data_IF_798668511958
#
_entry.id   IF_798668511958
#
_cell.length_a   1.000
_cell.length_b   1.000
_cell.length_c   1.000
_cell.angle_alpha   90.00
_cell.angle_beta   90.00
_cell.angle_gamma   90.00
#
_symmetry.space_group_name_H-M   'P 1'
#
loop_
_entity.id
_entity.type
_entity.pdbx_description
1 polymer ?
#
# COMPACT_ATOMS: atom_id res chain seq x y z
N UNK A 1 -9.54 2.33 21.51
CA UNK A 1 -8.68 1.72 21.11
C UNK A 1 -7.26 2.10 21.25
N UNK A 2 -6.35 0.96 21.68
CA UNK A 2 -4.90 0.71 21.25
C UNK A 2 -4.12 1.30 20.63
N UNK A 3 -3.14 2.06 20.99
CA UNK A 3 -1.92 2.69 20.56
C UNK A 3 -1.55 1.98 19.32
N UNK A 4 -1.30 2.15 18.13
CA UNK A 4 -0.64 1.26 17.10
C UNK A 4 0.70 1.99 17.82
N UNK A 5 1.65 0.57 17.74
CA UNK A 5 2.95 -0.14 18.05
C UNK A 5 3.74 1.24 16.94
N UNK A 6 5.31 1.95 17.48
CA UNK A 6 5.82 2.73 16.83
C UNK A 6 6.93 2.26 16.96
N UNK A 7 7.86 2.30 15.12
CA UNK A 7 9.65 1.73 15.59
C UNK A 7 9.84 2.71 14.50
N UNK A 8 11.49 2.50 14.91
CA UNK A 8 11.79 3.68 14.03
C UNK A 8 12.77 2.82 12.79
N UNK A 9 13.42 3.48 12.23
CA UNK A 9 14.42 2.89 10.89
C UNK A 9 15.07 3.98 10.58
N UNK A 10 16.45 3.57 10.49
CA UNK A 10 17.72 4.98 9.94
C UNK A 10 17.71 4.72 8.49
N UNK A 11 16.78 5.46 7.82
CA UNK A 11 17.05 5.43 6.39
C UNK A 11 17.96 6.71 5.52
N UNK A 12 18.85 6.79 6.26
CA UNK A 12 19.70 8.34 5.63
C UNK A 12 20.64 7.63 4.85
N UNK A 13 20.76 5.71 4.54
CA UNK A 13 21.50 5.44 3.84
C UNK A 13 20.95 5.32 1.91
N UNK A 14 21.76 5.59 1.29
CA UNK A 14 20.80 6.12 0.02
C UNK A 14 19.90 5.14 -0.94
N UNK A 15 19.87 4.08 -0.31
CA UNK A 15 19.03 2.42 -0.54
C UNK A 15 17.54 3.16 -0.93
N UNK A 16 17.37 4.06 0.18
CA UNK A 16 16.24 4.65 0.31
C UNK A 16 15.92 5.93 -0.25
N UNK A 17 16.76 6.26 -1.50
CA UNK A 17 16.97 7.57 -2.05
C UNK A 17 16.52 6.79 -3.70
N UNK A 18 16.44 5.65 -3.54
CA UNK A 18 16.41 4.64 -5.20
C UNK A 18 14.61 4.69 -5.06
N UNK A 19 14.15 4.52 -6.47
CA UNK A 19 12.96 4.40 -6.77
C UNK A 19 12.48 2.73 -6.08
N UNK A 20 11.50 2.10 -5.43
CA UNK A 20 10.56 3.03 -4.96
C UNK A 20 10.07 4.01 -3.98
N UNK A 21 11.33 4.08 -2.94
CA UNK A 21 10.86 4.52 -1.83
C UNK A 21 10.53 5.94 -1.59
N UNK A 22 11.13 6.78 -2.60
CA UNK A 22 10.66 8.30 -2.67
C UNK A 22 9.14 8.46 -2.87
N UNK A 23 8.44 7.54 -3.82
CA UNK A 23 6.81 7.25 -4.17
C UNK A 23 6.19 7.26 -2.92
N UNK A 24 6.65 6.10 -1.79
CA UNK A 24 5.93 5.57 -1.01
C UNK A 24 5.82 7.06 0.18
N UNK A 25 7.13 7.30 0.19
CA UNK A 25 7.69 8.39 1.10
C UNK A 25 6.23 9.78 0.42
N UNK A 26 6.01 9.80 -0.50
CA UNK A 26 5.37 11.33 -1.20
C UNK A 26 4.08 10.76 -0.57
N UNK A 27 3.74 9.41 -0.86
CA UNK A 27 1.96 8.99 -0.60
C UNK A 27 1.88 8.93 0.86
N UNK A 28 2.84 8.70 1.74
CA UNK A 28 2.78 8.99 3.11
C UNK A 28 2.41 10.31 3.33
N UNK A 29 3.08 11.04 2.97
CA UNK A 29 2.46 12.79 2.86
C UNK A 29 1.13 13.24 2.38
N UNK A 30 0.98 12.77 1.43
CA UNK A 30 -0.05 13.00 0.49
C UNK A 30 -1.69 12.47 1.20
N UNK A 31 -1.61 11.51 1.59
CA UNK A 31 -2.57 10.75 1.97
C UNK A 31 -2.68 10.70 3.53
N UNK A 32 -4.05 11.19 3.89
CA UNK A 32 -4.10 10.62 5.49
C UNK A 32 -3.26 9.81 6.06
N UNK A 33 -2.70 9.61 7.52
CA UNK A 33 -2.14 8.54 8.03
C UNK A 33 -2.80 7.56 8.43
N UNK A 34 -4.02 7.75 8.45
CA UNK A 34 -5.06 6.79 8.99
C UNK A 34 -5.94 6.09 8.05
N UNK A 35 -6.13 6.53 6.90
CA UNK A 35 -6.47 6.24 5.67
C UNK A 35 -6.29 5.45 4.69
N UNK A 36 -4.62 4.95 4.90
CA UNK A 36 -4.12 4.23 3.58
C UNK A 36 -3.11 3.15 4.65
N UNK A 37 -2.46 1.77 3.92
CA UNK A 37 -1.02 1.34 5.28
C UNK A 37 -0.38 0.42 3.14
N UNK A 38 0.83 0.55 3.77
CA UNK A 38 1.75 0.29 2.80
C UNK A 38 1.28 -1.30 2.62
N UNK A 39 1.47 -2.14 1.55
CA UNK A 39 1.63 -3.34 1.48
C UNK A 39 2.31 -4.15 0.66
N UNK A 40 2.78 -5.25 0.05
CA UNK A 40 3.29 -5.74 -1.26
C UNK A 40 4.28 -5.68 -0.84
N UNK A 41 5.06 -5.94 -1.81
CA UNK A 41 6.68 -6.24 -2.09
C UNK A 41 7.38 -4.90 -1.10
N UNK A 42 7.40 -3.39 -0.97
CA UNK A 42 7.58 -2.80 -0.16
C UNK A 42 7.63 -3.08 1.63
N UNK A 43 6.84 -3.28 1.65
CA UNK A 43 6.26 -3.82 2.92
C UNK A 43 7.15 -5.18 3.73
N UNK A 44 7.44 -5.66 2.78
CA UNK A 44 8.51 -7.53 3.34
C UNK A 44 9.66 -6.47 3.21
N UNK A 45 10.03 -5.58 2.02
CA UNK A 45 11.43 -5.01 1.88
C UNK A 45 11.83 -4.58 3.72
N UNK A 46 10.85 -3.63 4.09
CA UNK A 46 10.88 -2.81 5.21
C UNK A 46 10.76 -3.74 6.55
N UNK A 47 10.06 -4.56 6.63
CA UNK A 47 9.85 -5.80 7.90
C UNK A 47 11.43 -6.62 7.58
N UNK A 48 12.11 -6.81 6.48
CA UNK A 48 13.80 -6.99 6.37
C UNK A 48 14.69 -6.07 6.45
N UNK A 49 14.23 -4.76 7.12
CA UNK A 49 15.33 -4.06 7.25
C UNK A 49 15.09 -3.91 8.55
N UNK A 50 13.54 -3.95 9.18
CA UNK A 50 13.55 -4.48 10.98
C UNK A 50 14.47 -5.36 11.46
N UNK A 51 14.67 -6.00 11.04
CA UNK A 51 14.63 -7.44 11.65
C UNK A 51 16.09 -7.49 11.11
N UNK A 52 16.77 -6.28 10.03
CA UNK A 52 18.06 -6.47 9.85
C UNK A 52 18.51 -7.83 8.73
N UNK A 53 17.66 -8.19 8.52
CA UNK A 53 18.10 -9.11 7.04
C UNK A 53 18.11 -8.44 5.89
N UNK A 54 18.97 -9.39 4.64
CA UNK A 54 18.88 -9.17 3.55
C UNK A 54 17.73 -8.60 2.59
N UNK A 55 17.63 -7.46 2.11
CA UNK A 55 16.18 -6.64 1.28
C UNK A 55 16.12 -7.80 0.13
N UNK A 56 15.13 -8.73 -0.30
CA UNK A 56 14.59 -9.34 -1.16
C UNK A 56 14.23 -8.86 -2.39
N UNK A 57 14.34 -9.49 -3.58
CA UNK A 57 14.02 -8.97 -4.49
C UNK A 57 13.59 -7.71 -5.00
N UNK A 58 14.49 -6.60 -5.87
CA UNK A 58 13.37 -5.82 -6.43
C UNK A 58 12.01 -5.25 -6.78
N UNK A 59 11.43 -5.00 -6.16
CA UNK A 59 10.22 -4.26 -6.30
C UNK A 59 10.25 -2.84 -6.77
N UNK A 60 9.16 -2.88 -7.51
CA UNK A 60 9.73 -1.54 -8.69
C UNK A 60 8.03 -0.53 -8.44
N UNK A 61 7.33 -1.25 -7.94
CA UNK A 61 5.98 -0.44 -7.30
C UNK A 61 6.00 -0.36 -5.87
N UNK A 62 4.61 0.60 -5.48
CA UNK A 62 4.70 0.90 -4.48
C UNK A 62 2.75 0.52 -4.49
N UNK A 63 2.85 -0.67 -3.52
CA UNK A 63 1.62 -1.30 -3.18
C UNK A 63 1.41 -0.72 -2.26
N UNK A 64 -0.03 -0.35 -2.34
CA UNK A 64 -0.94 0.10 -0.75
C UNK A 64 -2.78 -0.13 -0.61
N UNK A 65 -3.15 -0.35 0.21
CA UNK A 65 -4.29 -0.98 0.73
C UNK A 65 -5.08 0.46 1.31
N UNK A 66 -6.18 1.28 1.16
CA UNK A 66 -7.03 2.34 1.28
C UNK A 66 -8.05 1.59 2.33
N UNK A 67 -8.04 2.27 3.42
CA UNK A 67 -9.42 1.83 4.68
C UNK A 67 -10.39 2.56 4.23
N UNK A 68 -11.29 2.33 2.82
CA UNK A 68 -12.56 3.42 2.83
C UNK A 68 -13.69 3.11 3.69
N UNK A 69 -13.13 1.78 4.86
CA UNK A 69 -14.16 1.82 5.88
C UNK A 69 -14.09 2.81 7.26
N UNK A 70 -12.86 3.55 7.09
CA UNK A 70 -13.10 4.37 8.62
C UNK A 70 -13.34 5.60 7.81
N UNK A 71 -13.75 5.82 6.86
CA UNK A 71 -14.34 7.22 5.94
C UNK A 71 -13.27 8.64 6.30
N UNK A 72 -12.23 8.25 6.45
CA UNK A 72 -11.19 9.24 6.53
C UNK A 72 -10.50 9.80 5.16
N UNK A 73 -10.74 8.63 3.79
CA UNK A 73 -10.46 8.78 2.60
C UNK A 73 -11.53 8.31 1.93
N UNK A 74 -11.95 8.74 0.65
CA UNK A 74 -12.87 8.10 -0.46
C UNK A 74 -11.47 8.04 -1.73
N UNK A 75 -12.03 6.36 -2.37
CA UNK A 75 -10.98 6.46 -3.53
C UNK A 75 -10.84 7.64 -4.60
N UNK A 76 -12.15 8.52 -4.37
CA UNK A 76 -12.21 9.79 -5.45
C UNK A 76 -11.43 10.59 -5.14
N UNK A 77 -11.32 11.45 -3.86
CA UNK A 77 -10.42 12.08 -2.67
C UNK A 77 -8.70 11.54 -3.21
N UNK A 78 -8.32 10.37 -2.76
CA UNK A 78 -6.96 9.69 -2.94
C UNK A 78 -6.73 9.89 -4.48
N UNK A 79 -7.68 9.07 -5.64
CA UNK A 79 -7.36 9.47 -6.55
C UNK A 79 -7.03 11.21 -6.92
N UNK A 80 -7.53 11.84 -6.81
CA UNK A 80 -7.65 13.27 -7.00
C UNK A 80 -6.20 13.85 -6.51
N UNK A 81 -5.87 13.54 -5.23
CA UNK A 81 -4.87 14.05 -4.43
C UNK A 81 -3.16 13.31 -4.86
N UNK A 82 -3.74 12.44 -5.65
CA UNK A 82 -2.45 11.59 -6.63
C UNK A 82 -2.65 11.96 -7.91
N UNK A 83 -3.23 12.65 -8.38
CA UNK A 83 -3.39 13.32 -9.69
C UNK A 83 -2.82 14.76 -9.85
N UNK A 84 -3.13 15.33 -8.28
CA UNK A 84 -2.03 16.62 -7.94
C UNK A 84 -1.35 16.77 -7.93
N UNK A 85 -0.48 14.91 -7.38
CA UNK A 85 0.89 14.62 -6.90
C UNK A 85 1.63 14.45 -8.70
N UNK A 86 0.97 14.47 -9.95
CA UNK A 86 1.05 14.49 -11.25
C UNK A 86 1.23 12.94 -11.38
N UNK A 87 0.57 11.92 -10.50
CA UNK A 87 0.38 10.25 -11.13
C UNK A 87 -1.16 10.44 -12.45
N UNK A 88 -1.23 10.06 -12.95
CA UNK A 88 -2.42 9.42 -13.98
C UNK A 88 -2.72 8.28 -13.34
N UNK A 89 -4.17 8.25 -13.32
CA UNK A 89 -4.88 6.55 -13.29
C UNK A 89 -4.11 6.08 -14.82
N UNK A 90 -4.32 4.93 -14.69
CA UNK A 90 -4.05 4.04 -15.80
C UNK A 90 -5.17 3.71 -16.15
N UNK A 91 -5.72 3.59 -17.40
CA UNK A 91 -7.10 3.56 -18.50
C UNK A 91 -7.01 2.01 -18.83
N UNK A 92 -6.05 1.47 -18.85
CA UNK A 92 -5.66 0.09 -19.94
C UNK A 92 -6.26 -0.81 -18.62
N UNK A 93 -6.39 -0.64 -17.46
CA UNK A 93 -6.70 -1.66 -16.64
C UNK A 93 -8.40 -1.44 -16.47
N UNK A 94 -8.50 -3.06 -16.18
CA UNK A 94 -9.82 -3.69 -16.03
C UNK A 94 -9.93 -2.52 -14.59
N UNK A 95 -9.68 -2.74 -13.57
CA UNK A 95 -10.08 -2.19 -12.44
C UNK A 95 -9.30 -0.40 -12.62
N UNK A 96 -10.00 0.39 -11.33
CA UNK A 96 -9.46 1.49 -11.16
C UNK A 96 -8.28 1.45 -9.45
N UNK A 97 -7.03 0.78 -10.38
CA UNK A 97 -6.07 1.19 -8.60
C UNK A 97 -4.59 1.60 -9.60
N UNK A 98 -4.22 1.20 -10.31
CA UNK A 98 -2.93 1.75 -10.90
C UNK A 98 -2.78 3.18 -10.78
N UNK A 99 -1.73 3.64 -10.64
CA UNK A 99 -0.90 5.32 -11.10
C UNK A 99 0.09 5.37 -11.53
N UNK A 100 0.35 5.89 -12.29
CA UNK A 100 2.10 6.52 -12.91
C UNK A 100 2.04 7.45 -13.32
N UNK A 101 3.69 7.73 -13.01
CA UNK A 101 4.26 8.88 -13.20
C UNK A 101 5.72 9.09 -13.55
N UNK A 102 5.79 8.85 -14.83
CA UNK A 102 7.04 8.16 -15.73
C UNK A 102 7.51 7.04 -15.85
N UNK A 103 8.52 6.19 -15.03
CA UNK A 103 8.83 5.45 -14.37
C UNK A 103 8.16 4.81 -12.90
N UNK A 104 7.45 5.88 -12.58
CA UNK A 104 7.37 5.31 -10.82
C UNK A 104 5.66 4.51 -10.79
N UNK A 105 5.62 4.11 -10.56
CA UNK A 105 4.26 3.54 -10.17
C UNK A 105 4.00 2.80 -8.72
N UNK A 106 2.48 3.60 -8.80
CA UNK A 106 1.48 2.95 -7.40
C UNK A 106 0.46 2.50 -7.37
N UNK A 107 0.31 1.36 -6.88
CA UNK A 107 -0.68 0.53 -6.83
C UNK A 107 -1.94 0.50 -5.71
N UNK A 108 -2.97 1.32 -6.11
CA UNK A 108 -4.11 1.80 -4.96
C UNK A 108 -5.09 1.27 -4.63
N UNK A 109 -4.62 -0.13 -3.85
CA UNK A 109 -6.27 -1.10 -3.64
C UNK A 109 -7.12 -0.45 -2.14
N UNK A 110 -8.38 -1.29 -2.51
CA UNK A 110 -8.86 -1.17 -1.26
C UNK A 110 -9.19 -2.19 -0.56
N UNK A 111 -9.55 -2.00 1.06
CA UNK A 111 -9.89 -2.80 1.60
C UNK A 111 -11.02 -4.05 1.33
N UNK A 112 -11.24 -5.22 1.59
CA UNK A 112 -12.13 -6.12 1.08
C UNK A 112 -13.50 -5.82 1.23
N UNK A 113 -14.06 -5.31 2.33
CA UNK A 113 -15.01 -5.27 3.12
C UNK A 113 -15.97 -3.77 2.56
N UNK A 114 -15.55 -3.19 1.71
CA UNK A 114 -16.66 -2.03 1.20
C UNK A 114 -16.65 -1.85 -0.32
N UNK A 115 -15.49 -2.41 -0.67
CA UNK A 115 -15.44 -1.94 -2.05
C UNK A 115 -16.04 -3.06 -3.03
N UNK A 116 -16.07 -4.65 -2.37
CA UNK A 116 -16.64 -5.96 -2.94
C UNK A 116 -18.34 -5.27 -2.99
N UNK A 117 -18.95 -4.93 -1.63
CA UNK A 117 -20.42 -5.00 -1.17
C UNK A 117 -20.88 -3.47 -1.52
N UNK A 118 -20.19 -2.93 -2.00
CA UNK A 118 -20.69 -1.28 -2.26
C UNK A 118 -20.86 -0.73 -3.97
N UNK A 119 -20.32 -1.61 -4.73
CA UNK A 119 -20.56 -1.21 -6.14
C UNK A 119 -19.64 -0.15 -6.60
N UNK A 120 -18.65 0.28 -5.84
CA UNK A 120 -17.95 1.89 -6.35
C UNK A 120 -17.00 1.47 -7.21
N UNK A 121 -16.93 2.51 -8.32
CA UNK A 121 -16.38 2.90 -9.22
C UNK A 121 -15.45 3.88 -9.11
N UNK A 122 -15.02 4.26 -9.97
CA UNK A 122 -13.78 5.31 -10.70
C UNK A 122 -14.16 5.51 -12.03
N UNK A 123 -13.94 6.52 -12.37
CA UNK A 123 -14.39 6.48 -14.09
C UNK A 123 -15.04 5.69 -15.01
N UNK A 124 -16.34 5.38 -14.09
CA UNK A 124 -17.02 3.41 -14.61
C UNK A 124 -16.22 2.36 -14.55
N UNK A 125 -15.52 2.09 -13.83
CA UNK A 125 -14.43 0.97 -13.45
C UNK A 125 -14.38 0.46 -12.31
N UNK A 126 -14.77 -0.78 -11.43
CA UNK A 126 -14.82 -1.23 -10.56
C UNK A 126 -13.17 -1.11 -9.54
N UNK A 127 -12.98 -0.52 -8.75
CA UNK A 127 -12.15 -0.91 -7.70
C UNK A 127 -11.77 -1.78 -7.75
N UNK A 128 -10.24 -2.00 -7.37
CA UNK A 128 -9.43 -3.57 -7.03
C UNK A 128 -9.55 -3.91 -5.37
N UNK A 129 -10.31 -4.70 -4.93
CA UNK A 129 -9.58 -5.14 -3.33
C UNK A 129 -8.56 -6.01 -3.35
N UNK A 130 -8.35 -5.82 -2.03
CA UNK A 130 -7.42 -7.21 -1.81
C UNK A 130 -8.13 -8.24 -0.49
N UNK A 131 -8.06 -9.34 -0.75
CA UNK A 131 -8.64 -10.33 -0.06
C UNK A 131 -7.25 -10.79 1.47
N UNK A 132 -8.21 -11.05 2.23
CA UNK A 132 -7.96 -10.75 3.90
C UNK A 132 -7.11 -9.90 4.43
N UNK A 133 -7.71 -8.67 3.27
CA UNK A 133 -7.35 -7.40 3.87
C UNK A 133 -7.74 -6.77 5.63
N UNK A 134 -9.51 -7.04 5.67
CA UNK A 134 -9.45 -6.21 7.02
C UNK A 134 -8.91 -6.63 8.02
N UNK A 135 -8.62 -7.95 8.22
CA UNK A 135 -8.08 -8.45 9.69
C UNK A 135 -6.40 -7.73 9.61
N UNK A 136 -5.46 -8.20 8.60
CA UNK A 136 -4.30 -7.83 8.19
C UNK A 136 -4.18 -6.09 8.73
N UNK A 137 -4.94 -5.18 8.28
CA UNK A 137 -5.04 -3.93 8.09
C UNK A 137 -5.42 -3.19 9.45
N UNK A 138 -6.25 -4.29 10.10
CA UNK A 138 -6.93 -4.07 11.86
C UNK A 138 -5.41 -4.44 12.44
N UNK A 139 -4.54 -5.08 12.33
CA UNK A 139 -2.71 -5.19 12.82
C UNK A 139 -1.71 -4.40 11.91
N UNK A 140 -1.40 -3.57 12.59
CA UNK A 140 -0.69 -2.36 12.05
C UNK A 140 0.33 -2.22 12.89
N UNK A 141 1.29 -1.20 12.49
CA UNK A 141 2.26 -0.68 13.18
C UNK A 141 2.57 0.50 12.37
N UNK A 142 3.14 1.40 12.83
CA UNK A 142 3.87 2.93 12.90
C UNK A 142 4.95 2.56 12.26
N UNK A 143 5.80 3.55 11.47
CA UNK A 143 7.21 2.93 11.26
C UNK A 143 7.88 4.43 10.72
N UNK A 144 8.90 4.94 11.69
CA UNK A 144 9.03 6.60 11.74
C UNK A 144 10.25 5.75 10.77
N UNK A 145 10.22 6.35 9.47
CA UNK A 145 11.74 6.03 8.76
C UNK A 145 11.96 7.89 8.81
N UNK A 146 13.65 7.63 9.37
CA UNK A 146 14.52 9.03 9.54
C UNK A 146 15.18 9.00 7.97
N UNK A 147 14.85 9.50 7.46
CA UNK A 147 15.55 10.06 6.05
C UNK A 147 16.33 11.43 6.48
N UNK A 148 17.50 11.90 5.34
CA UNK A 148 18.46 12.82 5.28
C UNK A 148 17.52 14.29 5.68
N UNK A 149 16.62 14.58 5.18
CA UNK A 149 15.85 15.62 5.27
C UNK A 149 15.06 15.62 6.33
N UNK A 150 13.89 15.07 6.51
CA UNK A 150 13.06 14.74 7.68
C UNK A 150 12.66 12.85 7.94
N UNK A 151 11.44 12.77 9.21
CA UNK A 151 10.99 11.52 9.49
C UNK A 151 10.09 11.35 8.70
N UNK A 152 9.64 10.23 7.98
CA UNK A 152 8.22 10.10 7.06
C UNK A 152 7.38 9.16 7.65
N UNK A 153 5.97 8.78 8.27
CA UNK A 153 5.96 7.81 8.93
C UNK A 153 4.86 6.75 7.82
N UNK A 154 5.60 6.17 7.70
CA UNK A 154 4.63 4.63 7.06
C UNK A 154 3.68 4.09 7.57
N UNK A 155 2.89 3.49 7.30
CA UNK A 155 1.85 2.10 8.17
C UNK A 155 1.68 0.91 7.46
N UNK A 156 2.26 -0.33 8.15
CA UNK A 156 2.26 -1.24 7.86
C UNK A 156 1.63 -2.17 8.35
N UNK A 157 1.29 -3.47 7.55
CA UNK A 157 0.73 -4.37 8.52
C UNK A 157 2.02 -4.99 9.62
N UNK A 158 1.77 -5.42 10.57
CA UNK A 158 2.57 -6.59 11.55
C UNK A 158 2.88 -7.75 10.83
N UNK A 159 4.01 -8.35 11.07
CA UNK A 159 4.72 -9.62 10.83
C UNK A 159 3.54 -10.53 10.29
N UNK A 160 2.64 -10.69 11.28
CA UNK A 160 1.82 -11.85 11.41
C UNK A 160 0.51 -10.93 10.10
N UNK A 161 0.22 -9.94 10.32
CA UNK A 161 -0.98 -9.49 8.78
C UNK A 161 -0.01 -9.63 7.56
N UNK A 162 1.30 -9.19 7.44
CA UNK A 162 1.92 -9.73 6.14
C UNK A 162 1.69 -10.99 5.81
N UNK A 163 2.50 -11.43 6.62
CA UNK A 163 1.77 -13.29 6.22
C UNK A 163 0.94 -13.48 5.45
N UNK A 164 -0.72 -13.09 6.27
CA UNK A 164 -1.83 -13.44 6.19
C UNK A 164 -1.73 -12.65 4.31
N UNK A 165 -1.70 -11.49 4.14
CA UNK A 165 -1.73 -10.76 3.05
C UNK A 165 -1.25 -11.69 1.36
N UNK A 166 0.14 -11.94 2.16
CA UNK A 166 1.17 -12.57 0.97
C UNK A 166 0.54 -14.44 0.66
N UNK A 167 -0.10 -15.09 1.93
CA UNK A 167 -1.28 -16.26 1.87
C UNK A 167 -2.12 -15.97 0.89
N UNK A 168 -2.68 -14.92 1.56
CA UNK A 168 -4.31 -14.52 0.83
C UNK A 168 -3.95 -14.84 -0.68
N UNK A 169 -2.83 -14.12 -1.45
CA UNK A 169 -2.45 -14.11 -2.57
C UNK A 169 -2.18 -14.87 -3.25
N UNK A 170 -1.50 -16.56 -2.64
CA UNK A 170 -1.32 -17.47 -2.64
C UNK A 170 -2.74 -18.33 -3.22
N UNK A 171 -3.10 -17.97 -2.06
CA UNK A 171 -4.98 -18.73 -2.26
C UNK A 171 -5.84 -18.20 -3.54
N UNK A 172 -5.97 -17.30 -3.86
CA UNK A 172 -6.51 -17.30 -5.05
C UNK A 172 -5.73 -17.14 -6.33
N UNK A 173 -4.77 -17.67 -6.45
CA UNK A 173 -4.15 -18.26 -7.64
C UNK A 173 -4.44 -19.53 -8.05
N UNK A 174 -5.25 -20.55 -6.72
CA UNK A 174 -5.58 -21.61 -6.91
C UNK A 174 -7.07 -21.45 -7.20
N UNK A 175 -7.55 -20.86 -7.20
CA UNK A 175 -9.05 -20.77 -7.57
C UNK A 175 -9.54 -20.33 -9.27
N UNK A 176 -8.27 -20.10 -10.01
CA UNK A 176 -8.04 -19.93 -11.51
C UNK A 176 -7.49 -21.01 -12.27
N UNK A 177 -6.70 -22.35 -11.01
CA UNK A 177 -6.41 -23.23 -12.36
C UNK A 177 -7.72 -24.40 -12.03
N UNK A 178 -8.48 -24.13 -11.24
CA UNK A 178 -9.81 -25.16 -10.99
C UNK A 178 -11.17 -24.75 -11.77
N UNK A 179 -11.31 -23.79 -12.76
CA UNK A 179 -11.86 -23.59 -13.62
C UNK A 179 -11.62 -23.28 -15.11
N UNK A 180 -10.31 -24.02 -15.64
CA UNK A 180 -9.38 -24.37 -16.53
C UNK A 180 -10.07 -25.72 -17.00
#
# INVERSE_FOLDING_TARGET
MSARPLVSVDARSGAWEESPWPSAFELARVLPQNSWTLVGGLMVKLHAELAGLPSPRATVDVDSALHLETQAITFAEAAALLAAAGYVLDDSTKHAYRFDRGADRVDVMCSDRQSIWRRHRCQGRPLFGISGGTRALQQTINVDVETAADTVRLVVPTLRGALVLKGGRLGQHRSVVRAA
#
